data_IF_748483632649
#
_entry.id   IF_748483632649
#
_cell.length_a   1.000
_cell.length_b   1.000
_cell.length_c   1.000
_cell.angle_alpha   90.00
_cell.angle_beta   90.00
_cell.angle_gamma   90.00
#
_symmetry.space_group_name_H-M   'P 1'
#
loop_
_entity.id
_entity.type
_entity.pdbx_description
1 polymer ?
#
# COMPACT_ATOMS: atom_id res chain seq x y z
N UNK A 1 1.46 -2.41 -19.81
CA UNK A 1 0.30 -2.95 -19.07
C UNK A 1 -0.52 -1.74 -18.56
N UNK A 2 -1.48 -1.82 -18.81
CA UNK A 2 -2.74 -0.08 -18.69
C UNK A 2 -3.34 -0.15 -17.16
N UNK A 3 -3.17 -1.17 -16.38
CA UNK A 3 -4.06 -1.43 -15.52
C UNK A 3 -3.89 -0.30 -14.66
N UNK A 4 -4.85 0.26 -13.67
CA UNK A 4 -5.08 1.45 -12.86
C UNK A 4 -5.72 1.40 -11.78
N UNK A 5 -6.59 -0.02 -11.89
CA UNK A 5 -7.41 -0.11 -10.10
C UNK A 5 -7.35 -1.16 -10.45
N UNK A 6 -6.93 -2.36 -8.68
CA UNK A 6 -6.97 -3.47 -8.51
C UNK A 6 -7.65 -3.50 -7.15
N UNK A 7 -8.73 -4.23 -7.13
CA UNK A 7 -9.15 -4.76 -6.15
C UNK A 7 -9.37 -6.60 -5.44
N UNK A 8 -9.10 -7.20 -4.85
CA UNK A 8 -9.01 -8.05 -4.52
C UNK A 8 -9.61 -8.18 -3.29
N UNK A 9 -10.18 -7.68 -2.34
CA UNK A 9 -10.30 -7.42 -0.87
C UNK A 9 -11.61 -8.15 -0.56
N UNK A 10 -11.36 -8.81 0.72
CA UNK A 10 -12.17 -10.12 1.15
C UNK A 10 -11.99 -11.32 0.32
N UNK A 11 -10.62 -11.38 0.37
CA UNK A 11 -10.52 -13.19 -0.12
C UNK A 11 -9.52 -13.57 1.31
N UNK A 12 -8.76 -14.75 0.54
CA UNK A 12 -7.51 -15.35 1.58
C UNK A 12 -6.26 -15.24 0.51
N UNK A 13 -5.75 -14.08 0.34
CA UNK A 13 -4.84 -14.23 -0.39
C UNK A 13 -3.69 -13.85 0.81
N UNK A 14 -2.72 -14.49 0.93
CA UNK A 14 -1.04 -14.71 1.68
C UNK A 14 -0.30 -13.79 1.22
N UNK A 15 0.05 -13.95 -0.35
CA UNK A 15 1.10 -13.28 -0.82
C UNK A 15 0.83 -12.95 -2.11
N UNK A 16 1.24 -11.73 -2.13
CA UNK A 16 1.21 -10.76 -3.29
C UNK A 16 2.23 -11.25 -4.45
N UNK A 17 2.43 -11.52 -6.01
CA UNK A 17 3.15 -11.17 -6.97
C UNK A 17 3.95 -10.26 -7.10
N UNK A 18 5.53 -10.39 -6.73
CA UNK A 18 6.15 -8.82 -7.20
C UNK A 18 5.72 -8.44 -8.66
N UNK A 19 5.21 -9.19 -9.12
CA UNK A 19 5.18 -8.45 -10.86
C UNK A 19 3.83 -7.45 -11.03
N UNK A 20 2.79 -7.62 -9.87
CA UNK A 20 2.06 -6.55 -9.54
C UNK A 20 2.56 -5.08 -9.27
N UNK A 21 3.83 -4.95 -8.78
CA UNK A 21 4.20 -4.03 -8.87
C UNK A 21 4.86 -3.04 -9.64
N UNK A 22 5.13 -3.56 -10.61
CA UNK A 22 5.30 -2.81 -11.78
C UNK A 22 4.75 -2.56 -13.11
N UNK A 23 3.15 -2.43 -12.63
CA UNK A 23 2.33 -2.00 -13.24
C UNK A 23 2.35 -0.53 -12.52
N UNK A 24 2.83 0.27 -13.05
CA UNK A 24 3.58 1.68 -12.67
C UNK A 24 2.46 2.92 -13.08
N UNK A 25 1.30 2.23 -13.67
CA UNK A 25 0.31 3.21 -14.29
C UNK A 25 -1.01 2.88 -13.04
N UNK A 26 -0.66 1.83 -12.18
CA UNK A 26 -1.75 1.52 -10.82
C UNK A 26 -1.92 2.48 -9.77
N UNK A 27 -2.94 2.93 -9.75
CA UNK A 27 -3.23 4.35 -8.95
C UNK A 27 -4.53 3.92 -7.64
N UNK A 28 -4.82 3.02 -7.56
CA UNK A 28 -5.88 2.28 -6.33
C UNK A 28 -5.63 0.67 -6.40
N UNK A 29 -5.25 0.26 -5.35
CA UNK A 29 -4.86 -1.20 -4.97
C UNK A 29 -5.51 -1.15 -3.54
N UNK A 30 -6.50 -2.34 -3.97
CA UNK A 30 -7.73 -2.77 -2.49
C UNK A 30 -7.37 -4.42 -2.36
N UNK A 31 -7.06 -4.21 -0.95
CA UNK A 31 -6.47 -5.78 -0.65
C UNK A 31 -7.27 -5.88 1.10
N UNK A 32 -7.91 -5.44 1.40
CA UNK A 32 -8.18 -5.26 2.79
C UNK A 32 -8.62 -6.18 3.07
N UNK A 33 -9.32 -7.14 3.92
CA UNK A 33 -9.77 -8.42 4.60
C UNK A 33 -9.69 -9.65 3.49
N UNK A 34 -7.90 -9.83 3.67
CA UNK A 34 -7.26 -10.67 3.29
C UNK A 34 -6.19 -11.61 4.43
N UNK A 35 -5.45 -11.96 4.11
CA UNK A 35 -4.37 -12.52 4.79
C UNK A 35 -3.25 -12.19 5.15
N UNK A 36 -2.70 -11.14 4.33
CA UNK A 36 -1.58 -10.73 3.96
C UNK A 36 -0.88 -10.52 5.29
N UNK A 37 0.78 -10.86 5.35
CA UNK A 37 1.23 -10.36 6.44
C UNK A 37 2.56 -9.46 6.06
N UNK A 38 3.02 -9.60 4.77
CA UNK A 38 4.27 -8.73 4.40
C UNK A 38 3.50 -7.99 2.93
N UNK A 39 4.02 -6.84 2.49
CA UNK A 39 3.76 -5.56 1.76
C UNK A 39 5.27 -5.65 1.41
N UNK A 40 5.54 -5.89 -0.28
CA UNK A 40 6.71 -6.24 -0.76
C UNK A 40 7.41 -3.90 -0.80
N UNK A 41 8.59 -4.07 -0.68
CA UNK A 41 9.51 -3.02 -1.03
C UNK A 41 9.35 -2.55 -2.32
N UNK A 42 9.33 -3.48 -3.00
CA UNK A 42 8.73 -2.94 -4.76
C UNK A 42 7.13 -1.93 -5.21
N UNK A 43 6.99 -1.94 -3.77
CA UNK A 43 5.50 -0.69 -3.76
C UNK A 43 5.86 0.58 -3.99
N UNK A 44 7.48 0.76 -3.59
CA UNK A 44 7.98 1.92 -4.07
C UNK A 44 7.97 2.45 -6.21
N UNK A 45 7.46 1.23 -6.78
CA UNK A 45 7.33 1.18 -8.22
C UNK A 45 6.11 1.78 -8.67
N UNK A 46 5.49 1.70 -7.66
CA UNK A 46 3.85 2.52 -7.91
C UNK A 46 3.89 3.76 -7.86
N UNK A 47 4.49 4.97 -8.19
CA UNK A 47 4.85 5.89 -8.47
C UNK A 47 3.59 6.86 -8.21
N UNK A 48 2.63 6.26 -9.08
CA UNK A 48 0.92 6.77 -9.43
C UNK A 48 0.40 6.44 -8.20
N UNK A 49 -0.23 5.79 -7.63
CA UNK A 49 -0.80 4.87 -6.49
C UNK A 49 -0.96 5.70 -5.30
N UNK A 50 -2.37 6.05 -5.43
CA UNK A 50 -3.46 7.71 -4.58
C UNK A 50 -4.20 6.59 -3.77
N UNK A 51 -4.23 5.67 -3.54
CA UNK A 51 -5.06 4.58 -2.34
C UNK A 51 -4.76 3.28 -2.78
N UNK A 52 -4.06 2.71 -1.26
CA UNK A 52 -3.83 1.63 -0.94
C UNK A 52 -4.67 1.65 0.12
N UNK A 53 -5.63 0.23 0.15
CA UNK A 53 -6.24 -0.26 1.42
C UNK A 53 -5.87 -2.02 1.63
N UNK A 54 -5.32 -1.81 2.96
CA UNK A 54 -4.63 -2.68 3.71
C UNK A 54 -5.32 -3.51 4.98
N UNK A 55 -6.62 -2.64 5.08
CA UNK A 55 -7.34 -2.48 6.66
C UNK A 55 -7.77 -3.96 6.07
N UNK A 56 -7.62 -4.99 7.68
CA UNK A 56 -8.03 -6.32 7.85
C UNK A 56 -6.74 -7.16 7.38
N UNK A 57 -5.90 -7.09 7.24
CA UNK A 57 -4.77 -7.51 7.06
C UNK A 57 -3.84 -8.40 8.26
N UNK A 58 -3.22 -9.47 8.09
CA UNK A 58 -1.83 -9.39 9.27
C UNK A 58 -0.72 -8.93 9.50
N UNK A 59 -0.25 -7.23 9.00
CA UNK A 59 0.87 -6.77 8.64
C UNK A 59 1.11 -6.32 9.91
N UNK A 60 2.59 -6.78 10.63
CA UNK A 60 3.19 -6.31 11.63
C UNK A 60 3.88 -4.78 11.66
N UNK A 61 4.40 -4.74 9.93
CA UNK A 61 4.97 -3.28 9.89
C UNK A 61 4.73 -3.18 8.31
N UNK A 62 4.68 -1.95 7.77
CA UNK A 62 4.87 -1.54 6.71
C UNK A 62 5.91 -0.99 6.54
N UNK A 63 6.67 -1.20 5.00
CA UNK A 63 7.90 -0.85 4.52
C UNK A 63 8.11 0.79 4.25
N UNK A 64 8.86 1.05 4.84
CA UNK A 64 9.51 2.78 4.67
C UNK A 64 9.54 2.88 2.84
N UNK A 65 9.58 2.18 2.35
CA UNK A 65 9.34 2.71 0.98
C UNK A 65 8.40 2.92 -0.07
N UNK A 66 6.99 3.13 0.93
CA UNK A 66 6.08 3.49 0.63
C UNK A 66 6.06 4.86 0.76
N UNK A 67 7.48 5.63 1.42
CA UNK A 67 7.36 7.10 0.91
C UNK A 67 8.10 7.65 -0.24
N UNK A 68 8.44 6.25 -1.30
CA UNK A 68 8.37 6.45 -2.92
C UNK A 68 7.18 6.61 -3.30
N UNK A 69 5.61 6.52 -2.81
CA UNK A 69 4.88 6.48 -3.44
C UNK A 69 4.07 7.76 -3.34
N UNK A 70 5.03 8.61 -4.17
CA UNK A 70 4.43 10.31 -4.01
C UNK A 70 3.40 10.84 -3.97
N UNK A 71 2.20 10.04 -4.73
CA UNK A 71 1.32 10.35 -5.15
C UNK A 71 0.28 10.19 -3.72
N UNK A 72 0.58 8.93 -2.98
CA UNK A 72 -0.29 8.52 -1.85
C UNK A 72 -0.06 9.08 -0.55
N UNK A 73 -0.96 9.77 -0.55
CA UNK A 73 -1.11 10.51 0.89
C UNK A 73 -2.39 9.51 2.26
N UNK A 74 -1.98 10.33 3.27
CA UNK A 74 -2.45 9.74 4.58
C UNK A 74 -4.11 9.50 3.89
N UNK A 75 -4.54 10.21 3.11
CA UNK A 75 -5.94 10.07 3.24
C UNK A 75 -6.35 9.02 2.00
N UNK A 76 -5.75 8.57 1.60
CA UNK A 76 -5.58 7.46 0.31
C UNK A 76 -4.85 5.92 1.19
N UNK A 77 -4.08 6.17 2.35
CA UNK A 77 -3.73 4.85 2.69
C UNK A 77 -4.86 4.51 3.74
N UNK A 78 -5.39 2.82 3.39
CA UNK A 78 -6.32 3.02 4.77
C UNK A 78 -5.90 1.71 5.31
N UNK A 79 -5.49 1.67 6.59
CA UNK A 79 -4.79 0.72 7.10
C UNK A 79 -5.33 0.55 8.44
N UNK A 80 -5.01 -0.12 9.73
CA UNK A 80 -4.98 0.21 10.83
C UNK A 80 -4.18 0.60 11.62
N UNK A 81 -4.67 1.90 12.78
CA UNK A 81 -4.02 2.83 12.98
C UNK A 81 -2.57 2.29 13.88
N UNK A 82 -2.70 1.25 14.70
CA UNK A 82 -1.48 0.70 15.30
C UNK A 82 -0.05 0.23 14.33
N UNK A 83 -1.03 0.15 12.71
CA UNK A 83 0.21 0.06 11.40
C UNK A 83 0.68 0.96 11.15
N UNK A 84 -0.06 2.13 11.12
CA UNK A 84 0.24 4.04 10.64
C UNK A 84 1.03 4.13 11.38
N UNK A 85 0.99 4.02 12.83
CA UNK A 85 2.42 4.05 13.73
C UNK A 85 3.34 3.64 13.89
N UNK A 86 3.73 2.19 13.13
CA UNK A 86 4.83 1.62 12.61
C UNK A 86 5.86 2.02 11.83
N UNK A 87 5.38 3.60 11.05
CA UNK A 87 5.35 3.85 9.57
C UNK A 87 7.06 4.84 10.08
N UNK A 88 8.10 5.08 9.57
CA UNK A 88 9.04 6.04 10.46
C UNK A 88 8.17 7.58 10.27
N UNK A 89 9.00 8.75 11.17
CA UNK A 89 8.17 10.07 11.05
C UNK A 89 8.15 10.46 10.25
N UNK A 90 9.73 10.91 9.57
CA UNK A 90 9.54 10.97 8.18
C UNK A 90 8.49 10.84 7.07
N UNK A 91 8.34 9.43 6.92
CA UNK A 91 7.63 8.96 6.04
C UNK A 91 5.94 9.28 6.26
N UNK A 92 5.45 9.41 7.55
CA UNK A 92 3.90 9.70 7.60
C UNK A 92 4.20 11.33 7.58
N UNK A 93 4.89 12.45 7.92
CA UNK A 93 4.90 13.50 7.70
C UNK A 93 5.09 13.95 5.82
N UNK A 94 5.64 13.09 5.17
CA UNK A 94 5.75 13.24 3.73
C UNK A 94 4.20 13.23 3.31
N UNK A 95 3.63 11.92 4.21
CA UNK A 95 2.22 11.95 3.62
C UNK A 95 0.91 12.11 4.18
N UNK A 96 1.38 13.38 4.91
CA UNK A 96 0.80 14.27 5.67
C UNK A 96 0.52 15.54 4.71
N UNK A 97 1.78 16.04 4.05
CA UNK A 97 2.33 17.12 3.04
C UNK A 97 1.38 17.33 1.76
N UNK A 98 0.77 18.57 2.19
CA UNK A 98 -0.07 18.58 0.67
C UNK A 98 0.64 18.88 -0.63
#
# INVERSE_FOLDING_TARGET
MHLQYLSVSCNKIENLPDELFFCKKLKTLKLGKNSLSKLSPKISYLALLTCLELKGNHFEFLPQELACCRALKHSGLIVEEALFETLPSDVRDQMKAE
#
